data_IF_000496860683
#
_entry.id   IF_000496860683
#
_cell.length_a   1.000
_cell.length_b   1.000
_cell.length_c   1.000
_cell.angle_alpha   90.00
_cell.angle_beta   90.00
_cell.angle_gamma   90.00
#
_symmetry.space_group_name_H-M   'P 1'
#
loop_
_entity.id
_entity.type
_entity.pdbx_description
1 polymer ?
#
# COMPACT_ATOMS: atom_id res chain seq x y z
N UNK A 1 -20.39 -28.37 18.26
CA UNK A 1 -21.04 -27.02 19.22
C UNK A 1 -20.44 -25.69 17.97
N UNK A 2 -19.46 -25.99 17.73
CA UNK A 2 -18.44 -24.57 17.08
C UNK A 2 -18.05 -23.75 15.97
N UNK A 3 -19.08 -24.60 14.80
CA UNK A 3 -19.30 -23.39 13.60
C UNK A 3 -20.63 -22.95 13.36
N UNK A 4 -21.85 -23.25 14.04
CA UNK A 4 -23.29 -22.62 13.93
C UNK A 4 -23.40 -21.81 14.90
N UNK A 5 -22.85 -21.96 16.03
CA UNK A 5 -22.19 -20.91 16.91
C UNK A 5 -21.99 -19.86 16.30
N UNK A 6 -20.52 -20.16 15.62
CA UNK A 6 -19.74 -18.44 14.95
C UNK A 6 -20.42 -17.88 13.65
N UNK A 7 -21.25 -18.96 12.81
CA UNK A 7 -22.01 -18.79 11.98
C UNK A 7 -23.03 -17.74 12.26
N UNK A 8 -23.36 -18.40 13.43
CA UNK A 8 -24.80 -17.28 14.11
C UNK A 8 -24.30 -16.24 14.40
N UNK A 9 -23.18 -16.16 15.23
CA UNK A 9 -22.54 -14.73 15.85
C UNK A 9 -22.32 -14.30 14.71
N UNK A 10 -21.69 -14.12 13.68
CA UNK A 10 -21.47 -13.53 12.79
C UNK A 10 -22.37 -12.91 11.76
N UNK A 11 -23.21 -13.81 11.69
CA UNK A 11 -24.95 -12.95 10.88
C UNK A 11 -25.66 -12.62 12.03
N UNK A 12 -25.65 -12.71 13.31
CA UNK A 12 -25.94 -11.74 14.48
C UNK A 12 -25.32 -10.48 14.22
N UNK A 13 -23.87 -10.40 14.79
CA UNK A 13 -23.22 -9.38 13.96
C UNK A 13 -23.42 -8.78 12.64
N UNK A 14 -23.48 -8.95 11.63
CA UNK A 14 -23.91 -8.74 10.45
C UNK A 14 -25.15 -7.82 10.68
N UNK A 15 -26.41 -8.64 10.96
CA UNK A 15 -27.47 -8.09 11.51
C UNK A 15 -28.05 -6.94 12.39
N UNK A 16 -26.92 -7.01 13.11
CA UNK A 16 -26.95 -5.85 14.67
C UNK A 16 -25.99 -5.01 13.71
N UNK A 17 -25.53 -4.72 13.03
CA UNK A 17 -24.77 -3.82 12.10
C UNK A 17 -25.62 -3.14 11.07
N UNK A 18 -26.10 -3.99 10.40
CA UNK A 18 -27.11 -3.56 9.32
C UNK A 18 -28.15 -3.04 10.06
N UNK A 19 -28.87 -3.12 11.04
CA UNK A 19 -29.90 -2.52 11.51
C UNK A 19 -29.66 -1.02 12.34
N UNK A 20 -28.28 -1.03 12.82
CA UNK A 20 -27.24 -0.16 13.28
C UNK A 20 -27.35 1.09 12.22
N UNK A 21 -26.95 0.79 10.84
CA UNK A 21 -26.92 1.67 9.46
C UNK A 21 -28.33 2.25 9.30
N UNK A 22 -29.33 1.30 9.42
CA UNK A 22 -30.48 1.22 8.76
C UNK A 22 -31.15 2.94 9.01
N UNK A 23 -32.28 3.54 8.30
CA UNK A 23 -32.69 4.69 8.05
C UNK A 23 -33.67 4.44 9.62
N UNK A 24 -34.10 3.32 9.80
CA UNK A 24 -35.25 2.93 10.95
C UNK A 24 -34.48 2.82 12.42
N UNK A 25 -33.51 3.39 12.91
CA UNK A 25 -32.21 2.44 13.44
C UNK A 25 -32.78 4.07 14.63
N UNK A 26 -32.84 3.59 15.91
CA UNK A 26 -32.98 4.26 17.18
C UNK A 26 -32.16 4.53 17.62
N UNK A 27 -31.07 4.45 17.40
CA UNK A 27 -29.68 4.34 18.00
C UNK A 27 -29.01 5.76 17.63
N UNK A 28 -28.85 6.40 18.80
CA UNK A 28 -28.03 8.09 18.32
C UNK A 28 -26.58 7.55 18.28
N UNK A 29 -26.04 7.14 17.28
CA UNK A 29 -24.60 7.33 16.50
C UNK A 29 -24.31 8.68 16.07
N UNK A 30 -22.69 8.66 16.53
CA UNK A 30 -22.53 9.99 15.69
C UNK A 30 -22.00 9.90 14.70
N UNK A 31 -21.50 10.58 13.29
CA UNK A 31 -21.39 9.88 12.04
C UNK A 31 -19.86 9.40 12.18
N UNK A 32 -19.05 9.90 13.38
CA UNK A 32 -17.57 9.05 13.02
C UNK A 32 -17.93 7.62 13.30
N UNK A 33 -18.66 7.28 14.26
CA UNK A 33 -19.44 5.84 14.73
C UNK A 33 -19.67 5.23 13.87
N UNK A 34 -20.81 6.07 12.94
CA UNK A 34 -21.62 5.33 11.84
C UNK A 34 -20.58 5.06 10.63
N UNK A 35 -19.24 5.78 10.18
CA UNK A 35 -18.18 5.66 9.22
C UNK A 35 -17.07 4.18 9.75
N UNK A 36 -17.18 4.52 11.12
CA UNK A 36 -16.20 3.11 11.31
C UNK A 36 -17.14 1.85 11.36
N UNK A 37 -18.32 1.78 11.57
CA UNK A 37 -19.24 0.44 11.46
C UNK A 37 -19.20 0.22 10.23
N UNK A 38 -19.35 1.32 9.70
CA UNK A 38 -19.42 1.22 8.14
C UNK A 38 -17.97 0.51 7.53
N UNK A 39 -16.43 1.19 7.80
CA UNK A 39 -15.56 0.75 7.24
C UNK A 39 -15.79 -1.14 7.89
N UNK A 40 -15.73 -1.26 8.96
CA UNK A 40 -15.52 -2.52 9.48
C UNK A 40 -16.57 -3.60 8.57
N UNK A 41 -17.82 -3.33 8.37
CA UNK A 41 -18.60 -4.01 7.46
C UNK A 41 -18.15 -4.36 5.79
N UNK A 42 -17.48 -2.93 5.13
CA UNK A 42 -16.82 -3.27 3.62
C UNK A 42 -15.74 -4.27 3.27
N UNK A 43 -15.07 -4.59 4.95
CA UNK A 43 -13.87 -5.36 4.37
C UNK A 43 -14.37 -6.27 4.62
N UNK A 44 -15.51 -6.87 4.98
CA UNK A 44 -16.17 -8.45 5.03
C UNK A 44 -17.29 -8.17 3.74
N UNK A 45 -17.08 -7.93 3.28
CA UNK A 45 -18.69 -7.43 2.44
C UNK A 45 -18.33 -7.61 0.90
N UNK A 46 -18.69 -8.68 0.51
CA UNK A 46 -18.05 -8.37 -1.16
C UNK A 46 -19.57 -8.58 -2.47
N UNK A 47 -20.27 -8.38 -1.80
CA UNK A 47 -21.26 -8.39 -2.72
C UNK A 47 -21.67 -6.70 -3.09
N UNK A 48 -21.83 -6.10 -4.24
CA UNK A 48 -21.26 -5.10 -4.73
C UNK A 48 -22.71 -4.09 -4.59
N UNK A 49 -23.63 -4.13 -4.52
CA UNK A 49 -24.87 -4.11 -4.22
C UNK A 49 -25.30 -3.82 -2.65
N UNK A 50 -24.76 -4.41 -2.11
CA UNK A 50 -24.47 -3.98 -0.47
C UNK A 50 -23.41 -3.60 -0.01
N UNK A 51 -22.43 -3.19 -1.11
CA UNK A 51 -21.67 -1.77 -0.40
C UNK A 51 -21.81 -0.77 -1.13
N UNK A 52 -22.36 -1.21 -1.68
CA UNK A 52 -23.24 0.16 -1.84
C UNK A 52 -24.19 1.11 -0.74
N UNK A 53 -25.11 -0.11 -0.68
CA UNK A 53 -26.01 0.28 0.45
C UNK A 53 -25.53 0.89 1.89
N UNK A 54 -24.22 -0.47 2.29
CA UNK A 54 -23.66 0.24 3.42
C UNK A 54 -23.03 1.98 3.30
N UNK A 55 -22.48 2.57 2.37
CA UNK A 55 -21.88 3.65 2.18
C UNK A 55 -22.97 4.68 1.92
N UNK A 56 -24.48 4.00 1.50
CA UNK A 56 -25.94 5.23 1.38
C UNK A 56 -26.00 5.26 3.43
N UNK A 57 -26.39 4.33 3.78
CA UNK A 57 -26.80 3.94 5.19
C UNK A 57 -25.84 4.91 6.39
N UNK A 58 -25.00 4.38 5.52
CA UNK A 58 -23.62 5.39 6.65
C UNK A 58 -23.72 6.82 6.82
N UNK A 59 -24.53 7.39 5.34
CA UNK A 59 -24.67 8.77 5.15
C UNK A 59 -22.99 9.07 5.01
N UNK A 60 -22.13 8.39 4.46
CA UNK A 60 -20.92 9.22 4.22
C UNK A 60 -20.35 10.11 3.42
N UNK A 61 -19.64 11.28 3.45
CA UNK A 61 -19.76 12.51 2.95
C UNK A 61 -18.09 12.39 2.92
N UNK A 62 -17.19 13.04 1.49
CA UNK A 62 -16.23 13.18 1.50
C UNK A 62 -15.60 14.55 2.08
N UNK A 63 -16.02 15.03 2.75
CA UNK A 63 -15.65 16.42 3.81
C UNK A 63 -14.95 16.17 4.73
N UNK A 64 -15.56 14.47 5.63
CA UNK A 64 -14.73 13.76 6.55
C UNK A 64 -13.55 12.82 6.01
N UNK A 65 -12.58 13.04 7.03
CA UNK A 65 -11.09 12.53 6.24
C UNK A 65 -11.48 10.47 6.27
N UNK A 66 -12.60 10.60 7.39
CA UNK A 66 -12.82 8.15 7.62
C UNK A 66 -13.81 7.96 6.24
N UNK A 67 -14.41 8.92 6.32
CA UNK A 67 -15.50 9.34 5.12
C UNK A 67 -15.29 8.38 4.09
N UNK A 68 -13.67 9.47 3.18
CA UNK A 68 -12.87 9.40 2.03
C UNK A 68 -12.19 7.99 2.31
N UNK A 69 -12.14 7.77 3.23
CA UNK A 69 -11.13 5.96 3.51
C UNK A 69 -12.41 4.99 3.28
N UNK A 70 -13.45 4.93 3.70
CA UNK A 70 -14.55 4.28 3.44
C UNK A 70 -14.89 4.10 1.56
N UNK A 71 -15.12 5.65 1.50
CA UNK A 71 -15.29 5.52 0.14
C UNK A 71 -14.00 4.98 -1.22
N UNK A 72 -13.13 4.97 -0.49
CA UNK A 72 -11.71 4.06 -1.02
C UNK A 72 -11.50 2.46 -0.82
N UNK A 73 -12.08 2.18 0.54
CA UNK A 73 -12.26 0.72 0.64
C UNK A 73 -13.48 0.25 -0.14
N UNK A 74 -14.65 0.94 -0.11
CA UNK A 74 -15.78 0.02 -1.07
C UNK A 74 -15.27 0.72 -2.74
N UNK A 75 -14.61 1.56 -2.98
CA UNK A 75 -14.18 1.66 -4.43
C UNK A 75 -12.86 0.35 -5.12
N UNK A 76 -11.95 0.79 -4.06
CA UNK A 76 -11.53 -1.13 -4.40
C UNK A 76 -11.74 -2.59 -4.59
N UNK A 77 -13.12 -2.65 -3.48
CA UNK A 77 -13.30 -3.86 -3.78
C UNK A 77 -14.32 -4.24 -4.88
N UNK A 78 -14.99 -3.06 -5.10
CA UNK A 78 -15.64 -2.57 -6.22
C UNK A 78 -14.59 -3.12 -7.45
N UNK A 79 -13.92 -2.57 -7.49
CA UNK A 79 -13.22 -2.59 -8.63
C UNK A 79 -11.93 -4.02 -8.87
N UNK A 80 -12.12 -4.61 -7.57
CA UNK A 80 -11.61 -6.00 -7.64
C UNK A 80 -12.12 -7.40 -8.10
N UNK A 81 -13.56 -6.61 -7.77
CA UNK A 81 -14.63 -7.97 -8.68
C UNK A 81 -15.52 -7.13 -10.05
N UNK A 82 -14.89 -6.03 -10.39
CA UNK A 82 -14.70 -5.64 -11.83
C UNK A 82 -16.31 -5.35 -12.20
N UNK A 83 -16.80 -4.83 -11.24
CA UNK A 83 -18.26 -4.15 -10.86
C UNK A 83 -18.23 -2.53 -11.03
N UNK A 84 -17.76 -2.43 -12.25
CA UNK A 84 -17.41 -0.76 -13.37
C UNK A 84 -18.45 0.22 -13.03
N UNK A 85 -19.68 -0.70 -13.38
CA UNK A 85 -21.21 0.07 -13.75
C UNK A 85 -21.46 0.19 -12.57
N UNK A 86 -21.79 -0.78 -11.30
CA UNK A 86 -21.69 -0.10 -10.14
C UNK A 86 -21.06 0.97 -9.34
N UNK A 87 -19.98 1.33 -9.52
CA UNK A 87 -19.27 2.40 -9.62
C UNK A 87 -19.76 3.76 -10.20
N UNK A 88 -19.76 3.69 -11.18
CA UNK A 88 -20.28 4.88 -12.01
C UNK A 88 -21.05 5.26 -11.69
N UNK A 89 -22.73 4.58 -11.40
CA UNK A 89 -24.01 4.82 -10.91
C UNK A 89 -23.89 5.82 -9.83
N UNK A 90 -23.23 4.83 -8.67
CA UNK A 90 -22.43 5.08 -7.59
C UNK A 90 -22.46 7.02 -7.24
N UNK A 91 -20.90 7.12 -8.25
CA UNK A 91 -20.79 8.12 -8.44
C UNK A 91 -21.21 9.66 -8.93
N UNK A 92 -22.20 9.17 -10.27
CA UNK A 92 -23.10 9.88 -10.63
C UNK A 92 -24.23 10.85 -9.71
N UNK A 93 -24.93 9.43 -9.47
CA UNK A 93 -25.79 9.89 -8.07
C UNK A 93 -25.52 10.44 -7.15
N UNK A 94 -23.78 10.47 -6.56
CA UNK A 94 -23.38 11.31 -5.29
C UNK A 94 -23.13 12.13 -6.08
N UNK A 95 -22.50 12.85 -7.34
CA UNK A 95 -22.24 13.90 -8.17
C UNK A 95 -23.66 14.75 -8.36
N UNK A 96 -25.07 14.51 -8.52
CA UNK A 96 -26.22 15.02 -8.78
C UNK A 96 -26.87 15.28 -7.16
N UNK A 97 -26.17 15.15 -6.64
CA UNK A 97 -27.09 15.62 -5.49
C UNK A 97 -26.45 16.68 -5.05
N UNK A 98 -27.29 18.24 -5.18
CA UNK A 98 -27.04 19.64 -4.47
C UNK A 98 -25.92 19.73 -3.30
N UNK A 99 -26.24 18.99 -2.27
CA UNK A 99 -25.43 18.93 -1.27
C UNK A 99 -24.27 18.90 -1.23
N UNK A 100 -23.78 17.89 -2.44
CA UNK A 100 -22.32 17.46 -2.83
C UNK A 100 -21.80 18.13 -3.74
N UNK A 101 -22.52 19.21 -4.45
CA UNK A 101 -21.49 19.45 -5.55
C UNK A 101 -19.99 20.61 -4.96
N UNK A 102 -19.59 20.32 -3.97
CA UNK A 102 -18.07 20.77 -3.53
C UNK A 102 -16.76 20.62 -4.51
N UNK A 103 -16.14 21.70 -4.73
CA UNK A 103 -14.68 21.43 -5.13
C UNK A 103 -14.31 20.00 -4.38
N UNK A 104 -14.49 20.11 -3.44
CA UNK A 104 -14.06 18.87 -2.56
C UNK A 104 -14.44 17.25 -2.90
N UNK A 105 -15.79 17.47 -3.40
CA UNK A 105 -15.91 16.24 -3.57
C UNK A 105 -15.71 16.61 -5.22
N UNK A 106 -15.37 16.91 -5.88
CA UNK A 106 -15.61 16.21 -7.42
C UNK A 106 -13.73 16.17 -7.69
N UNK A 107 -13.06 16.56 -6.88
CA UNK A 107 -11.72 15.96 -6.39
C UNK A 107 -11.41 14.49 -5.77
N UNK A 108 -12.36 14.49 -4.95
CA UNK A 108 -12.40 13.38 -4.07
C UNK A 108 -13.10 12.09 -5.15
N UNK A 109 -14.04 12.77 -6.22
CA UNK A 109 -14.32 11.65 -7.13
C UNK A 109 -14.15 11.18 -8.49
N UNK A 110 -12.60 12.11 -8.70
CA UNK A 110 -11.50 12.36 -9.68
C UNK A 110 -10.72 11.27 -8.72
N UNK A 111 -10.65 10.91 -7.96
CA UNK A 111 -9.66 9.81 -7.31
C UNK A 111 -9.79 8.69 -7.43
N UNK A 112 -11.15 8.67 -7.02
CA UNK A 112 -12.03 7.65 -6.56
C UNK A 112 -12.18 6.52 -8.21
N UNK A 113 -12.29 7.27 -9.39
CA UNK A 113 -12.14 7.07 -10.78
C UNK A 113 -10.87 6.47 -10.92
N UNK A 114 -9.92 7.10 -10.66
CA UNK A 114 -8.64 6.94 -10.45
C UNK A 114 -8.04 5.49 -10.00
N UNK A 115 -8.19 4.97 -8.76
CA UNK A 115 -8.23 3.95 -7.88
C UNK A 115 -9.37 2.49 -8.96
N UNK A 116 -10.05 3.01 -9.27
CA UNK A 116 -11.50 2.25 -10.24
C UNK A 116 -10.29 2.08 -11.61
N UNK A 117 -9.31 2.30 -12.21
CA UNK A 117 -8.85 2.78 -13.38
C UNK A 117 -9.55 3.43 -14.50
N UNK A 118 -10.92 3.85 -14.13
CA UNK A 118 -12.12 4.61 -14.84
C UNK A 118 -11.39 5.69 -15.10
N UNK A 119 -10.48 6.08 -16.14
CA UNK A 119 -9.70 7.63 -16.42
C UNK A 119 -10.81 8.24 -17.23
N UNK A 120 -11.03 7.43 -18.11
CA UNK A 120 -12.23 8.70 -19.06
C UNK A 120 -13.03 8.89 -18.52
N UNK A 121 -13.74 8.67 -17.02
CA UNK A 121 -14.61 9.17 -16.05
C UNK A 121 -14.28 10.11 -15.30
N UNK A 122 -13.20 10.29 -14.92
CA UNK A 122 -11.91 10.98 -13.73
C UNK A 122 -11.82 12.17 -14.99
N UNK A 123 -11.46 12.23 -16.46
CA UNK A 123 -11.03 13.31 -17.08
C UNK A 123 -12.65 13.82 -17.21
N UNK A 124 -13.45 13.07 -17.40
CA UNK A 124 -15.20 13.76 -18.05
C UNK A 124 -15.90 14.24 -16.84
N UNK A 125 -15.54 14.04 -15.40
CA UNK A 125 -15.40 15.22 -14.44
C UNK A 125 -14.87 16.39 -14.18
N UNK A 126 -13.76 16.67 -14.61
CA UNK A 126 -12.51 17.28 -15.08
C UNK A 126 -13.55 18.36 -15.91
N UNK A 127 -14.09 18.14 -17.18
CA UNK A 127 -14.57 18.57 -18.12
C UNK A 127 -15.78 19.67 -17.95
N UNK A 128 -16.61 18.66 -17.05
CA UNK A 128 -18.13 19.01 -16.89
C UNK A 128 -18.01 19.91 -15.56
N UNK A 129 -17.28 20.19 -15.05
CA UNK A 129 -17.19 21.04 -13.66
C UNK A 129 -17.96 22.69 -14.24
N UNK A 130 -17.97 23.31 -15.11
CA UNK A 130 -19.13 24.34 -15.70
C UNK A 130 -20.30 24.11 -15.56
N UNK A 131 -20.54 22.72 -16.15
CA UNK A 131 -21.74 22.45 -16.09
C UNK A 131 -22.38 22.47 -14.30
N UNK A 132 -21.39 21.71 -13.75
CA UNK A 132 -22.00 21.97 -11.94
C UNK A 132 -21.80 23.23 -11.53
N UNK A 133 -21.28 24.20 -11.83
CA UNK A 133 -21.13 25.37 -11.82
C UNK A 133 -19.82 25.64 -10.92
N UNK A 134 -18.87 24.90 -10.78
CA UNK A 134 -17.54 24.74 -9.95
C UNK A 134 -16.40 25.45 -11.39
N UNK A 135 -15.70 26.34 -10.70
CA UNK A 135 -14.24 26.73 -11.36
C UNK A 135 -13.41 25.71 -11.19
N UNK A 136 -12.93 25.47 -12.17
CA UNK A 136 -11.77 24.73 -12.29
C UNK A 136 -10.28 25.02 -11.56
N UNK A 137 -10.04 24.77 -10.49
CA UNK A 137 -8.51 24.87 -10.02
C UNK A 137 -7.25 23.73 -10.33
N UNK A 138 -6.28 24.70 -9.49
CA UNK A 138 -4.72 24.06 -9.96
C UNK A 138 -5.09 22.55 -8.99
N UNK A 139 -5.67 22.17 -7.97
CA UNK A 139 -6.35 21.42 -7.03
C UNK A 139 -6.77 20.66 -7.53
N UNK A 140 -7.73 20.72 -8.60
CA UNK A 140 -8.18 19.59 -9.55
C UNK A 140 -7.69 18.99 -10.24
N UNK A 141 -6.44 20.06 -11.03
CA UNK A 141 -5.65 19.55 -11.94
C UNK A 141 -4.46 18.82 -11.30
N UNK A 142 -4.54 18.72 -10.08
CA UNK A 142 -3.35 17.56 -9.20
C UNK A 142 -4.22 16.57 -8.83
N UNK A 143 -5.46 16.52 -8.29
CA UNK A 143 -6.56 15.24 -8.65
C UNK A 143 -6.59 14.31 -9.83
N UNK A 144 -6.79 15.12 -10.23
CA UNK A 144 -6.77 14.31 -12.10
C UNK A 144 -5.28 13.74 -12.27
N UNK A 145 -4.60 14.86 -12.29
CA UNK A 145 -2.86 14.08 -12.58
C UNK A 145 -2.47 12.79 -11.51
N UNK A 146 -3.13 12.97 -10.57
CA UNK A 146 -2.75 11.75 -9.71
C UNK A 146 -3.56 10.72 -9.82
N UNK A 147 -4.95 10.94 -9.95
CA UNK A 147 -5.28 9.80 -10.49
C UNK A 147 -5.37 8.73 -11.85
N UNK A 148 -4.81 9.59 -12.75
CA UNK A 148 -4.48 8.62 -13.84
C UNK A 148 -2.73 8.18 -13.14
N UNK A 149 -1.96 8.81 -12.29
CA UNK A 149 -1.00 7.95 -11.71
C UNK A 149 -1.36 6.55 -10.72
N UNK A 150 -2.60 6.70 -10.23
CA UNK A 150 -3.21 5.53 -9.85
C UNK A 150 -3.55 4.46 -10.57
N UNK A 151 -4.19 4.77 -11.40
CA UNK A 151 -4.46 3.93 -12.79
C UNK A 151 -3.36 3.41 -13.70
N UNK A 152 -1.91 3.47 -13.01
CA UNK A 152 -0.97 3.98 -14.16
C UNK A 152 -1.10 4.30 -15.36
N UNK A 153 -1.71 5.01 -15.74
CA UNK A 153 -2.02 5.39 -16.92
C UNK A 153 -1.02 7.17 -17.65
N UNK A 154 0.22 6.54 -17.59
CA UNK A 154 1.44 8.00 -17.54
C UNK A 154 1.24 8.64 -18.80
N UNK A 155 0.78 8.13 -19.92
CA UNK A 155 0.08 8.46 -21.04
C UNK A 155 -0.32 10.11 -20.88
N UNK A 156 -1.33 9.45 -20.33
CA UNK A 156 -2.43 10.95 -19.53
C UNK A 156 -2.18 11.79 -19.02
N UNK A 157 -1.48 11.09 -17.60
CA UNK A 157 -0.43 12.42 -17.30
C UNK A 157 0.27 13.73 -17.86
N UNK A 158 1.07 13.09 -18.67
CA UNK A 158 2.13 13.65 -19.61
C UNK A 158 0.80 14.68 -20.62
N UNK A 159 -0.01 14.07 -21.28
CA UNK A 159 -0.95 14.91 -22.22
C UNK A 159 -1.46 15.49 -21.71
N UNK A 160 -2.53 15.82 -20.11
CA UNK A 160 -2.86 16.86 -19.10
C UNK A 160 -1.87 17.49 -18.70
N UNK A 161 -0.97 17.39 -18.39
CA UNK A 161 0.08 18.41 -17.91
C UNK A 161 0.82 19.56 -18.85
N UNK A 162 0.59 18.96 -20.17
CA UNK A 162 0.89 19.85 -21.54
C UNK A 162 -0.12 20.22 -21.77
N UNK A 163 -1.47 20.17 -22.03
CA UNK A 163 -2.67 20.24 -22.33
C UNK A 163 -3.68 21.20 -21.60
N UNK A 164 -4.04 20.64 -20.49
CA UNK A 164 -4.74 21.53 -19.58
C UNK A 164 -4.64 22.78 -19.07
N UNK A 165 -3.66 22.57 -18.95
CA UNK A 165 -2.88 24.16 -18.30
C UNK A 165 -3.01 25.40 -19.46
N UNK A 166 -2.89 25.12 -20.21
CA UNK A 166 -2.96 26.06 -21.89
C UNK A 166 -4.90 26.26 -22.11
N UNK A 167 -5.53 25.09 -21.94
CA UNK A 167 -6.71 24.92 -22.45
C UNK A 167 -7.52 25.79 -21.33
N UNK A 168 -7.29 25.39 -20.12
CA UNK A 168 -8.18 26.03 -19.06
C UNK A 168 -7.84 27.35 -18.24
N UNK A 169 -6.71 27.61 -18.49
CA UNK A 169 -5.68 29.04 -18.03
C UNK A 169 -5.54 28.46 -16.58
N UNK A 170 -4.88 27.11 -16.18
CA UNK A 170 -4.89 26.42 -15.02
C UNK A 170 -2.90 27.05 -14.56
N UNK A 171 -2.61 27.47 -13.57
CA UNK A 171 -1.73 27.57 -13.44
C UNK A 171 -0.83 26.52 -12.90
N UNK A 172 0.01 25.46 -13.39
CA UNK A 172 0.72 24.69 -12.21
C UNK A 172 1.39 24.80 -11.53
N UNK A 173 1.64 24.56 -9.99
CA UNK A 173 1.93 24.92 -9.15
C UNK A 173 3.20 23.81 -8.49
N UNK A 174 3.94 23.66 -7.33
CA UNK A 174 4.97 22.75 -7.01
C UNK A 174 4.40 21.47 -7.25
N UNK A 175 2.73 21.18 -6.33
CA UNK A 175 2.73 19.67 -5.98
C UNK A 175 2.12 19.53 -7.78
N UNK A 176 1.90 20.23 -8.70
CA UNK A 176 1.55 19.36 -10.31
C UNK A 176 3.27 19.12 -10.69
N UNK A 177 3.84 19.79 -10.63
CA UNK A 177 5.31 19.19 -11.01
C UNK A 177 5.90 18.28 -10.33
N UNK A 178 5.21 18.47 -8.96
CA UNK A 178 5.77 16.69 -8.29
C UNK A 178 5.36 15.88 -8.54
N UNK A 179 3.84 15.64 -9.02
CA UNK A 179 3.29 14.77 -9.30
C UNK A 179 3.68 14.61 -10.97
N UNK A 180 4.21 15.03 -11.54
CA UNK A 180 4.57 14.81 -12.78
C UNK A 180 6.08 14.28 -13.03
N UNK A 181 6.68 14.24 -11.91
CA UNK A 181 8.09 13.78 -11.57
C UNK A 181 8.25 12.67 -11.38
N UNK A 182 7.23 12.05 -10.31
CA UNK A 182 6.72 11.22 -9.67
C UNK A 182 6.17 10.14 -10.66
N UNK A 183 5.32 10.77 -12.01
CA UNK A 183 4.74 9.84 -12.80
C UNK A 183 5.91 9.29 -13.46
N UNK A 184 6.76 10.19 -13.91
CA UNK A 184 8.28 9.39 -14.76
C UNK A 184 8.76 8.41 -13.87
N UNK A 185 9.12 9.18 -12.44
CA UNK A 185 9.88 7.99 -11.78
C UNK A 185 9.32 6.69 -11.43
N UNK A 186 8.10 6.29 -11.66
CA UNK A 186 7.16 5.14 -11.58
C UNK A 186 7.07 4.13 -12.77
N UNK A 187 7.20 5.26 -14.22
CA UNK A 187 7.33 4.77 -15.41
C UNK A 187 8.29 4.45 -16.02
N UNK A 188 9.98 4.69 -15.14
CA UNK A 188 11.33 4.27 -15.52
C UNK A 188 11.66 4.82 -16.64
N UNK A 189 10.95 6.12 -16.40
CA UNK A 189 11.46 7.46 -17.57
C UNK A 189 12.06 8.68 -17.30
N UNK A 190 13.00 8.12 -15.53
CA UNK A 190 13.04 9.20 -14.44
C UNK A 190 13.75 10.74 -15.28
N UNK A 191 14.52 10.04 -16.69
CA UNK A 191 15.48 11.54 -17.30
C UNK A 191 14.95 12.30 -18.18
N UNK A 192 13.42 12.24 -17.98
CA UNK A 192 12.40 12.73 -18.86
C UNK A 192 11.91 14.25 -17.52
N UNK A 193 11.89 13.65 -16.17
CA UNK A 193 12.03 14.32 -15.12
C UNK A 193 12.98 15.64 -15.49
N UNK A 194 14.11 15.64 -16.07
CA UNK A 194 14.80 17.08 -15.83
C UNK A 194 14.34 18.00 -17.08
N UNK A 195 13.18 17.73 -18.05
CA UNK A 195 12.89 18.75 -18.56
C UNK A 195 11.69 19.49 -17.84
N UNK A 196 11.03 18.45 -17.31
CA UNK A 196 10.03 18.86 -16.04
C UNK A 196 10.85 20.42 -14.81
N UNK A 197 11.86 19.85 -14.47
CA UNK A 197 12.87 20.71 -13.89
C UNK A 197 13.24 21.91 -14.45
N UNK A 198 13.63 21.92 -15.80
CA UNK A 198 13.91 23.00 -16.24
C UNK A 198 12.89 24.14 -16.56
N UNK A 199 11.32 23.52 -17.04
CA UNK A 199 10.18 24.09 -16.79
C UNK A 199 10.02 24.60 -15.84
N UNK A 200 9.88 24.01 -14.06
CA UNK A 200 9.87 25.00 -12.97
C UNK A 200 10.81 25.77 -12.60
N UNK A 201 12.20 26.12 -13.77
CA UNK A 201 13.09 26.61 -12.97
C UNK A 201 12.70 27.89 -13.88
N UNK A 202 11.85 27.96 -15.15
CA UNK A 202 11.98 28.83 -16.27
C UNK A 202 10.76 29.58 -15.68
N UNK A 203 9.63 28.81 -14.80
CA UNK A 203 8.01 29.16 -14.27
C UNK A 203 8.32 30.04 -12.90
N UNK A 204 9.55 29.48 -12.54
CA UNK A 204 10.10 30.39 -11.07
C UNK A 204 9.34 29.29 -9.97
N UNK A 205 9.25 28.34 -10.00
CA UNK A 205 8.68 27.10 -9.34
C UNK A 205 10.49 26.50 -8.70
N UNK A 206 10.23 26.49 -7.58
CA UNK A 206 11.65 25.95 -6.70
C UNK A 206 11.35 24.64 -6.20
N UNK A 207 12.15 24.07 -6.88
CA UNK A 207 12.09 22.42 -6.11
C UNK A 207 12.33 22.30 -4.96
N UNK A 208 11.31 21.55 -4.36
CA UNK A 208 11.72 21.12 -2.65
C UNK A 208 12.07 19.61 -2.61
N UNK A 209 12.09 18.97 -1.52
CA UNK A 209 12.74 17.72 -0.78
C UNK A 209 11.99 16.66 -1.57
N UNK A 210 10.80 16.76 -1.60
CA UNK A 210 9.51 15.78 -2.41
C UNK A 210 9.99 15.46 -4.14
N UNK A 211 10.37 16.65 -4.43
CA UNK A 211 10.93 16.84 -6.06
C UNK A 211 12.26 15.91 -6.34
N UNK A 212 13.17 16.40 -4.97
CA UNK A 212 14.20 15.47 -5.55
C UNK A 212 13.94 14.29 -4.50
N UNK A 213 13.12 13.77 -3.89
CA UNK A 213 12.79 12.19 -3.20
C UNK A 213 12.48 11.84 -4.54
N UNK A 214 11.43 12.41 -5.64
CA UNK A 214 11.16 11.18 -6.25
C UNK A 214 11.50 10.96 -7.80
N UNK A 215 12.68 12.05 -7.68
CA UNK A 215 13.71 12.02 -8.85
C UNK A 215 15.19 10.43 -8.52
N UNK A 216 15.34 10.67 -7.24
CA UNK A 216 16.13 10.02 -6.39
C UNK A 216 15.46 8.67 -6.38
N UNK A 217 14.56 8.52 -5.86
CA UNK A 217 13.66 6.94 -6.30
C UNK A 217 13.26 6.80 -7.47
N UNK A 218 13.15 7.26 -8.30
CA UNK A 218 13.36 6.69 -10.00
C UNK A 218 15.02 6.65 -10.39
N UNK A 219 15.71 7.21 -10.35
CA UNK A 219 17.01 6.97 -10.60
C UNK A 219 17.00 5.74 -9.49
N UNK A 220 17.56 5.74 -8.45
CA UNK A 220 17.35 4.26 -8.24
C UNK A 220 16.99 3.22 -8.36
N UNK A 221 15.48 3.40 -8.30
CA UNK A 221 15.06 2.18 -9.21
C UNK A 221 15.16 1.67 -10.52
N UNK A 222 15.69 2.20 -11.33
CA UNK A 222 16.13 2.35 -12.47
C UNK A 222 17.86 2.00 -12.90
N UNK A 223 18.36 1.78 -11.51
CA UNK A 223 19.94 1.62 -11.12
C UNK A 223 20.71 2.67 -11.98
N UNK A 224 20.47 3.77 -11.86
CA UNK A 224 20.98 5.06 -12.59
C UNK A 224 21.75 5.89 -11.70
N UNK A 225 22.78 4.83 -11.20
CA UNK A 225 23.47 5.70 -9.89
C UNK A 225 24.27 6.86 -9.96
N UNK A 226 24.43 7.13 -11.14
CA UNK A 226 25.41 8.33 -11.64
C UNK A 226 24.24 9.70 -11.78
N UNK A 227 23.01 9.03 -12.08
CA UNK A 227 22.13 10.36 -12.14
C UNK A 227 21.70 10.34 -10.69
N UNK A 228 21.67 9.96 -9.91
CA UNK A 228 21.42 9.60 -8.18
C UNK A 228 22.02 10.80 -7.95
N UNK A 229 23.39 10.27 -8.27
CA UNK A 229 24.72 11.58 -7.65
C UNK A 229 24.54 12.75 -8.33
N UNK A 230 23.88 13.09 -9.52
CA UNK A 230 23.52 14.12 -10.14
C UNK A 230 22.43 14.70 -9.37
N UNK A 231 21.68 14.25 -9.08
CA UNK A 231 20.25 14.91 -8.37
C UNK A 231 20.99 14.99 -6.54
N UNK A 232 21.39 14.43 -6.09
CA UNK A 232 21.88 14.70 -5.11
C UNK A 232 22.98 15.82 -4.71
N UNK A 233 23.84 16.14 -5.95
CA UNK A 233 24.73 17.46 -5.94
C UNK A 233 23.58 18.89 -6.37
N UNK A 234 22.60 18.71 -6.83
CA UNK A 234 21.81 19.39 -7.20
C UNK A 234 20.92 20.08 -5.85
N UNK A 235 20.42 18.63 -4.79
CA UNK A 235 19.76 18.83 -3.63
C UNK A 235 21.00 20.37 -2.74
N UNK A 236 22.18 19.39 -2.75
CA UNK A 236 23.02 20.46 -1.68
C UNK A 236 23.14 21.91 -2.34
N UNK A 237 23.15 22.18 -3.68
CA UNK A 237 22.75 23.64 -4.26
C UNK A 237 21.86 24.19 -3.95
N UNK A 238 20.64 23.82 -3.51
CA UNK A 238 19.26 23.94 -2.94
C UNK A 238 19.54 23.81 -1.42
N UNK A 239 20.61 23.81 -1.10
CA UNK A 239 20.25 23.57 0.66
C UNK A 239 19.93 22.68 1.05
N UNK A 240 19.36 21.64 0.18
CA UNK A 240 18.14 20.53 0.62
C UNK A 240 19.17 19.39 1.36
N UNK A 241 18.69 18.33 1.50
CA UNK A 241 19.65 17.22 2.18
C UNK A 241 18.59 15.69 2.16
N UNK A 242 19.48 14.70 1.20
CA UNK A 242 18.37 13.64 1.05
C UNK A 242 17.79 12.97 2.30
N UNK A 243 16.53 12.69 2.27
CA UNK A 243 15.56 12.32 3.81
C UNK A 243 15.91 11.18 3.92
N UNK A 244 14.76 10.36 4.68
CA UNK A 244 14.47 9.03 4.67
C UNK A 244 14.20 8.37 3.97
N UNK A 245 13.35 8.44 3.00
CA UNK A 245 12.90 8.11 1.46
C UNK A 245 13.60 7.66 0.67
N UNK A 246 14.71 8.52 0.35
CA UNK A 246 15.82 8.81 -0.52
C UNK A 246 16.96 7.57 -0.15
N UNK A 247 17.50 7.62 1.06
CA UNK A 247 17.96 6.25 1.89
C UNK A 247 17.50 4.95 1.56
N UNK A 248 16.31 4.87 2.06
CA UNK A 248 15.39 3.94 1.75
C UNK A 248 15.01 3.33 0.38
N UNK A 249 15.07 3.70 -0.28
CA UNK A 249 15.34 3.34 -1.88
C UNK A 249 16.53 3.40 -2.44
N UNK A 250 17.46 3.70 -2.45
CA UNK A 250 18.90 3.33 -2.26
C UNK A 250 19.41 2.13 -1.39
N UNK A 251 18.69 2.14 -0.44
CA UNK A 251 18.98 0.48 0.28
C UNK A 251 18.13 -0.33 -0.68
N UNK A 252 17.11 -0.26 -0.84
CA UNK A 252 15.96 -1.19 -1.33
C UNK A 252 16.99 -1.98 -3.05
N UNK A 253 17.38 -0.67 -3.67
CA UNK A 253 18.36 -0.51 -5.03
C UNK A 253 19.84 -1.36 -4.86
N UNK A 254 20.24 -1.78 -3.69
CA UNK A 254 21.45 -1.98 -3.68
C UNK A 254 21.12 -3.43 -2.91
N UNK A 255 20.68 -3.70 -2.31
CA UNK A 255 19.48 -4.84 -1.99
C UNK A 255 19.34 -5.87 -3.33
N UNK A 256 18.81 -5.41 -4.14
CA UNK A 256 18.38 -5.48 -5.44
C UNK A 256 19.55 -6.67 -6.23
N UNK A 257 20.59 -5.31 -6.02
CA UNK A 257 21.44 -5.87 -7.04
C UNK A 257 22.78 -6.71 -6.31
N UNK A 258 22.06 -7.26 -5.28
CA UNK A 258 23.55 -8.50 -4.62
C UNK A 258 24.58 -7.48 -3.83
N UNK A 259 23.86 -6.01 -3.28
CA UNK A 259 24.59 -5.44 -2.91
C UNK A 259 24.83 -4.93 -1.20
N UNK A 260 24.25 -5.73 -1.07
CA UNK A 260 23.34 -5.74 0.59
C UNK A 260 24.50 -4.94 1.61
N UNK A 261 25.98 -5.41 1.78
CA UNK A 261 26.77 -4.71 2.64
C UNK A 261 27.17 -3.49 1.95
N UNK A 262 26.51 -2.73 1.17
CA UNK A 262 26.81 -1.22 1.09
C UNK A 262 25.52 -0.58 1.65
N UNK A 263 24.03 -1.32 1.06
CA UNK A 263 23.24 -1.09 1.99
C UNK A 263 23.39 -0.84 3.34
N UNK A 264 23.95 -1.92 3.76
CA UNK A 264 24.36 -1.83 5.01
C UNK A 264 24.83 -0.83 5.68
N UNK A 265 26.14 -0.36 4.98
CA UNK A 265 26.87 1.08 5.21
C UNK A 265 25.90 2.04 5.54
N UNK A 266 25.20 2.15 4.37
CA UNK A 266 23.87 3.41 4.48
C UNK A 266 23.13 3.35 5.58
N UNK A 267 22.54 2.03 6.36
CA UNK A 267 22.08 1.97 7.21
C UNK A 267 22.53 2.64 8.49
N UNK A 268 24.00 2.11 8.67
CA UNK A 268 24.90 2.54 9.68
C UNK A 268 25.12 3.96 9.70
N UNK A 269 25.22 4.62 8.23
CA UNK A 269 25.57 6.18 8.43
C UNK A 269 24.22 6.78 8.66
N UNK A 270 22.95 6.22 8.18
CA UNK A 270 21.98 6.98 8.85
C UNK A 270 22.23 7.16 10.32
N UNK A 271 22.03 6.06 10.89
CA UNK A 271 22.20 5.85 12.37
C UNK A 271 23.00 6.54 13.16
N UNK A 272 24.38 7.12 12.36
CA UNK A 272 25.41 8.05 12.96
C UNK A 272 24.75 9.38 12.86
N UNK A 273 23.57 9.76 12.23
CA UNK A 273 23.33 11.44 11.82
C UNK A 273 22.76 11.44 12.46
N UNK A 274 21.80 10.58 13.66
CA UNK A 274 20.58 10.52 14.43
C UNK A 274 19.34 10.14 13.60
N UNK A 275 19.39 9.88 12.38
CA UNK A 275 17.85 9.39 11.47
C UNK A 275 17.56 8.37 11.78
N UNK A 276 15.99 7.83 11.90
CA UNK A 276 15.64 6.57 12.82
C UNK A 276 15.32 6.13 11.07
N UNK A 277 16.15 5.19 11.06
CA UNK A 277 15.02 4.36 10.17
C UNK A 277 13.93 3.64 10.34
N UNK A 278 12.78 3.60 9.65
CA UNK A 278 11.66 2.83 10.22
C UNK A 278 11.50 0.93 9.59
N UNK A 279 10.88 0.61 9.39
CA UNK A 279 10.81 -1.18 9.28
C UNK A 279 11.08 -1.39 7.91
N UNK A 280 10.89 -0.87 7.06
CA UNK A 280 11.01 -1.28 5.26
C UNK A 280 12.63 -1.04 5.51
N UNK A 281 13.23 0.07 5.86
CA UNK A 281 14.75 -0.43 5.68
C UNK A 281 15.35 -1.41 6.03
N UNK A 282 14.74 -2.42 7.39
CA UNK A 282 15.38 -3.52 7.82
C UNK A 282 14.78 -4.78 7.27
N UNK A 283 13.76 -4.35 6.70
CA UNK A 283 12.98 -5.62 5.76
C UNK A 283 13.80 -5.79 4.52
N UNK A 284 14.18 -4.56 3.95
CA UNK A 284 14.98 -4.63 2.89
C UNK A 284 16.19 -5.49 2.66
N UNK A 285 17.27 -4.76 3.88
CA UNK A 285 18.18 -5.45 4.35
C UNK A 285 17.91 -6.89 4.70
N UNK A 286 17.22 -7.14 5.53
CA UNK A 286 17.47 -8.95 5.79
C UNK A 286 16.69 -9.45 4.67
N UNK A 287 16.02 -8.75 3.81
CA UNK A 287 15.79 -10.13 2.61
C UNK A 287 16.87 -9.43 1.57
N UNK A 288 17.56 -8.90 1.69
CA UNK A 288 18.91 -8.79 0.94
C UNK A 288 19.81 -9.65 1.09
N UNK A 289 20.17 -9.84 2.29
CA UNK A 289 20.89 -10.36 2.57
C UNK A 289 20.65 -12.21 2.83
N UNK A 290 19.14 -12.21 3.50
CA UNK A 290 18.79 -13.26 2.92
C UNK A 290 18.85 -14.20 1.90
N UNK A 291 18.69 -13.26 0.46
CA UNK A 291 19.00 -13.70 -0.82
C UNK A 291 20.43 -13.89 -1.21
N UNK A 292 21.77 -13.00 -0.28
CA UNK A 292 23.00 -13.54 -1.05
C UNK A 292 23.35 -14.54 0.25
N UNK A 293 22.47 -15.29 1.12
CA UNK A 293 22.70 -16.29 1.62
C UNK A 293 23.26 -15.98 3.02
N UNK A 294 23.94 -14.60 3.25
CA UNK A 294 24.14 -14.37 4.49
C UNK A 294 22.73 -14.34 5.61
N UNK A 295 23.00 -15.31 6.13
CA UNK A 295 21.44 -15.71 6.84
C UNK A 295 22.15 -15.40 8.32
N UNK A 296 23.05 -14.92 9.09
CA UNK A 296 23.83 -14.42 10.31
C UNK A 296 23.60 -13.10 10.38
N UNK A 297 23.91 -12.27 8.96
CA UNK A 297 23.68 -10.74 9.47
C UNK A 297 22.29 -10.40 9.14
N UNK A 298 21.50 -11.11 8.43
CA UNK A 298 20.17 -11.22 8.12
C UNK A 298 19.31 -11.46 9.65
N UNK A 299 19.81 -12.50 9.95
CA UNK A 299 19.35 -12.89 12.18
C UNK A 299 19.88 -11.11 12.94
N UNK A 300 21.02 -10.97 12.51
CA UNK A 300 21.37 -10.07 13.54
C UNK A 300 20.55 -8.35 13.16
N UNK A 301 20.17 -8.43 11.95
CA UNK A 301 19.51 -7.12 11.87
C UNK A 301 17.67 -7.77 12.10
N UNK A 302 17.54 -8.36 12.01
CA UNK A 302 16.31 -8.52 12.18
C UNK A 302 16.11 -8.40 14.18
N UNK A 303 17.17 -8.99 14.88
CA UNK A 303 16.83 -8.77 16.42
C UNK A 303 16.97 -7.75 17.05
N UNK A 304 17.83 -6.29 15.59
CA UNK A 304 18.41 -5.25 15.69
C UNK A 304 17.24 -4.05 15.66
N UNK A 305 16.37 -4.79 14.86
CA UNK A 305 14.98 -3.66 14.13
C UNK A 305 13.97 -4.46 15.96
N UNK A 306 13.98 -5.53 16.37
CA UNK A 306 13.00 -5.92 17.34
C UNK A 306 13.48 -5.08 18.42
N UNK A 307 14.98 -4.94 19.00
CA UNK A 307 15.50 -4.27 20.23
C UNK A 307 15.10 -3.02 19.96
N UNK A 308 14.96 -2.48 18.90
CA UNK A 308 14.46 -0.67 18.45
C UNK A 308 13.13 -0.23 18.32
N UNK A 309 11.86 -1.35 18.94
CA UNK A 309 10.49 -1.11 19.33
C UNK A 309 9.60 -1.43 17.74
N UNK A 310 11.01 -1.15 16.33
CA UNK A 310 10.36 -1.76 15.44
C UNK A 310 9.59 -2.72 14.90
N UNK A 311 8.03 -3.42 14.59
CA UNK A 311 7.46 -4.41 14.42
C UNK A 311 7.99 -4.95 12.98
N UNK A 312 8.45 -5.97 13.00
CA UNK A 312 8.46 -6.91 11.12
C UNK A 312 6.84 -7.00 10.84
N UNK A 313 7.38 -7.08 9.14
CA UNK A 313 5.87 -7.49 8.85
C UNK A 313 5.94 -9.04 8.29
N UNK A 314 4.37 -9.30 7.84
CA UNK A 314 4.48 -10.90 7.74
C UNK A 314 6.03 -11.01 6.25
N UNK A 315 5.92 -10.42 5.46
CA UNK A 315 7.21 -10.22 4.55
C UNK A 315 8.58 -10.65 5.10
N UNK A 316 8.35 -10.17 6.19
CA UNK A 316 10.39 -10.14 6.67
C UNK A 316 10.04 -11.72 7.58
N UNK A 317 9.17 -11.89 8.05
CA UNK A 317 9.11 -13.75 8.40
C UNK A 317 9.11 -14.68 7.65
N UNK A 318 8.56 -14.37 6.37
CA UNK A 318 8.33 -15.28 5.53
C UNK A 318 9.73 -15.35 4.95
N UNK A 319 10.35 -14.40 4.27
CA UNK A 319 11.50 -14.72 3.93
C UNK A 319 12.80 -15.43 4.93
N UNK A 320 12.36 -14.74 6.08
CA UNK A 320 13.77 -15.53 6.89
C UNK A 320 13.74 -17.08 7.37
N UNK A 321 12.46 -17.73 7.34
CA UNK A 321 11.11 -18.91 7.27
C UNK A 321 11.81 -19.45 5.84
N UNK A 322 11.46 -18.93 4.70
CA UNK A 322 11.60 -19.26 3.73
C UNK A 322 13.28 -19.74 3.22
N UNK A 323 14.17 -19.01 3.79
CA UNK A 323 15.79 -19.12 3.01
C UNK A 323 16.45 -19.87 4.02
N UNK A 324 15.89 -19.47 5.46
CA UNK A 324 16.35 -20.65 6.28
C UNK A 324 16.25 -22.03 6.34
N UNK A 325 14.92 -22.85 5.94
CA UNK A 325 14.51 -23.70 5.34
C UNK A 325 15.45 -23.96 4.18
N UNK A 326 15.66 -23.10 3.27
CA UNK A 326 16.54 -23.59 1.95
C UNK A 326 17.66 -23.91 2.19
N UNK A 327 18.55 -23.57 3.47
CA UNK A 327 19.72 -23.58 4.06
C UNK A 327 19.59 -24.81 5.22
N UNK A 328 19.06 -25.54 5.38
CA UNK A 328 18.74 -26.34 6.40
C UNK A 328 18.53 -26.04 7.97
N UNK A 329 18.82 -24.91 7.98
CA UNK A 329 18.45 -24.58 9.30
C UNK A 329 16.95 -24.18 10.17
N UNK A 330 16.42 -25.58 9.95
CA UNK A 330 15.23 -25.80 10.60
C UNK A 330 15.10 -25.72 12.30
N UNK A 331 15.69 -25.77 12.90
CA UNK A 331 15.04 -25.02 14.06
C UNK A 331 15.27 -23.48 14.03
N UNK A 332 15.71 -22.65 13.57
CA UNK A 332 16.05 -21.49 13.99
C UNK A 332 14.22 -20.92 12.66
N UNK A 333 14.36 -21.80 11.70
CA UNK A 333 13.17 -21.50 11.06
C UNK A 333 12.10 -21.86 11.76
N UNK A 334 11.98 -22.71 12.54
CA UNK A 334 10.58 -23.72 13.65
C UNK A 334 10.63 -22.20 14.84
N UNK A 335 11.81 -21.55 15.04
CA UNK A 335 11.28 -20.35 16.28
C UNK A 335 10.81 -19.11 15.48
N UNK A 336 11.36 -19.03 14.68
CA UNK A 336 10.66 -17.53 13.85
C UNK A 336 9.34 -17.75 13.19
N UNK A 337 8.77 -19.09 13.09
CA UNK A 337 7.24 -19.59 12.32
C UNK A 337 6.53 -19.54 13.95
N UNK A 338 6.95 -19.65 15.03
CA UNK A 338 6.32 -19.52 16.29
C UNK A 338 5.82 -18.52 16.54
N UNK A 339 6.86 -17.79 16.70
CA UNK A 339 6.80 -15.53 16.30
C UNK A 339 5.97 -15.48 15.50
N UNK A 340 6.11 -15.29 14.41
CA UNK A 340 5.32 -15.16 13.45
C UNK A 340 3.45 -15.47 13.65
N UNK A 341 3.66 -17.00 14.19
CA UNK A 341 2.02 -16.76 14.85
C UNK A 341 1.69 -17.09 16.14
N UNK A 342 2.36 -16.18 16.69
CA UNK A 342 2.45 -15.21 17.95
C UNK A 342 1.52 -14.50 17.72
N UNK A 343 1.84 -13.81 16.69
CA UNK A 343 1.62 -12.31 16.33
C UNK A 343 0.48 -12.45 15.14
N UNK A 344 -0.03 -13.59 14.67
CA UNK A 344 -1.40 -13.83 13.88
C UNK A 344 -0.82 -13.95 12.25
N UNK A 345 0.30 -13.90 11.77
CA UNK A 345 0.87 -13.93 10.44
C UNK A 345 1.45 -16.04 10.96
N UNK A 346 1.42 -16.67 9.58
CA UNK A 346 1.95 -17.39 9.20
C UNK A 346 2.29 -17.36 7.49
N UNK A 347 3.27 -17.72 7.64
CA UNK A 347 4.30 -17.91 6.31
C UNK A 347 3.36 -18.72 4.95
N UNK A 348 3.44 -18.65 4.27
CA UNK A 348 2.72 -19.43 2.71
C UNK A 348 2.78 -21.00 3.10
N UNK A 349 1.88 -21.87 2.55
CA UNK A 349 1.69 -23.05 2.49
C UNK A 349 2.75 -23.76 2.15
N UNK A 350 3.41 -23.39 1.21
CA UNK A 350 4.41 -23.97 0.42
C UNK A 350 5.70 -24.25 1.49
N UNK A 351 5.92 -22.91 2.38
CA UNK A 351 6.90 -22.42 3.25
C UNK A 351 6.82 -23.12 4.30
N UNK A 352 5.97 -23.52 5.21
CA UNK A 352 5.61 -23.99 6.12
C UNK A 352 5.71 -25.74 5.93
N UNK A 353 5.08 -26.33 4.94
CA UNK A 353 5.52 -27.39 4.12
C UNK A 353 6.45 -28.17 4.28
N UNK A 354 7.43 -27.49 3.66
CA UNK A 354 9.08 -27.16 3.48
C UNK A 354 9.51 -27.19 5.14
N UNK A 355 9.39 -26.79 5.73
CA UNK A 355 9.46 -26.44 7.29
C UNK A 355 9.42 -27.77 7.44
N UNK A 356 7.87 -28.17 7.82
CA UNK A 356 7.61 -29.51 8.11
C UNK A 356 8.40 -30.74 7.90
N UNK A 357 8.60 -30.88 6.32
CA UNK A 357 9.42 -32.10 5.66
C UNK A 357 11.11 -31.51 5.65
N UNK A 358 11.02 -30.82 6.66
CA UNK A 358 12.56 -30.32 7.09
C UNK A 358 12.99 -31.00 8.47
N UNK A 359 11.84 -30.32 9.04
CA UNK A 359 11.94 -31.01 11.15
C UNK A 359 11.36 -32.67 10.86
N UNK A 360 11.17 -33.14 9.94
CA UNK A 360 11.13 -34.40 10.03
C UNK A 360 12.51 -35.26 9.17
N UNK A 361 13.14 -34.89 8.37
CA UNK A 361 14.32 -35.16 7.99
C UNK A 361 15.37 -34.95 8.90
N UNK A 362 15.23 -34.01 10.34
CA UNK A 362 16.51 -34.18 10.98
C UNK A 362 15.77 -35.36 12.13
N UNK A 363 14.30 -35.92 12.19
CA UNK A 363 13.96 -36.59 13.58
C UNK A 363 13.33 -36.10 14.79
N UNK A 364 13.22 -34.85 14.26
CA UNK A 364 12.15 -33.51 14.90
C UNK A 364 10.82 -34.19 14.89
N UNK A 365 10.12 -35.26 14.66
CA UNK A 365 8.78 -35.33 14.10
C UNK A 365 7.76 -34.85 15.26
N UNK A 366 8.17 -34.93 16.51
CA UNK A 366 7.17 -34.72 17.23
C UNK A 366 6.92 -32.76 17.34
N UNK A 367 7.75 -31.92 17.05
CA UNK A 367 7.76 -30.77 16.65
C UNK A 367 7.11 -30.23 15.64
N UNK A 368 7.67 -30.83 14.06
CA UNK A 368 6.67 -31.22 13.21
C UNK A 368 5.15 -31.28 13.44
N UNK A 369 4.54 -32.28 14.04
CA UNK A 369 3.00 -32.45 14.50
C UNK A 369 2.63 -31.40 15.46
N UNK A 370 3.55 -30.66 16.04
CA UNK A 370 3.30 -29.91 17.32
C UNK A 370 2.88 -28.38 16.47
N UNK A 371 3.99 -28.06 15.20
CA UNK A 371 3.49 -27.39 14.53
C UNK A 371 2.31 -27.15 13.59
N UNK A 372 1.94 -28.45 13.01
CA UNK A 372 0.83 -28.45 12.27
C UNK A 372 -0.49 -28.39 12.84
N UNK A 373 -0.66 -29.34 14.03
CA UNK A 373 -1.51 -28.42 15.22
C UNK A 373 -1.59 -26.82 15.58
N UNK A 374 -0.76 -26.16 15.50
CA UNK A 374 -0.73 -24.75 15.76
C UNK A 374 -1.32 -24.09 14.54
N UNK A 375 -0.91 -24.57 13.23
CA UNK A 375 -1.38 -24.47 12.12
C UNK A 375 -2.79 -24.39 11.89
N UNK A 376 -3.52 -25.24 12.59
CA UNK A 376 -4.54 -26.02 12.07
C UNK A 376 -5.95 -25.13 12.90
N UNK A 377 -5.15 -25.01 14.23
CA UNK A 377 -6.28 -24.62 15.26
C UNK A 377 -6.05 -22.68 14.98
N UNK A 378 -4.86 -21.83 14.72
CA UNK A 378 -4.81 -20.66 14.51
C UNK A 378 -5.66 -20.22 13.29
N UNK A 379 -5.26 -21.04 11.99
CA UNK A 379 -5.52 -20.70 10.60
C UNK A 379 -6.21 -21.74 9.97
N UNK A 380 -7.67 -21.11 9.79
CA UNK A 380 -8.65 -21.83 9.04
C UNK A 380 -8.40 -22.29 7.85
N UNK A 381 -7.21 -21.50 6.84
CA UNK A 381 -6.99 -21.68 5.48
C UNK A 381 -6.17 -23.04 4.98
N UNK A 382 -6.57 -23.91 4.14
CA UNK A 382 -5.86 -25.12 3.81
C UNK A 382 -6.30 -26.03 5.00
N UNK A 383 -6.92 -25.80 5.63
CA UNK A 383 -7.28 -26.99 7.01
C UNK A 383 -7.39 -28.21 6.42
N UNK A 384 -7.95 -28.79 4.98
CA UNK A 384 -7.95 -29.87 5.09
C UNK A 384 -6.29 -30.36 4.28
N UNK A 385 -5.73 -29.82 3.32
CA UNK A 385 -4.43 -29.91 3.03
C UNK A 385 -3.74 -30.39 4.64
N UNK A 386 -3.98 -29.51 5.75
CA UNK A 386 -2.92 -29.61 6.57
C UNK A 386 -3.02 -31.05 7.19
N UNK A 387 -4.68 -31.52 7.21
CA UNK A 387 -4.44 -32.72 8.06
C UNK A 387 -4.09 -33.99 7.07
N UNK A 388 -3.82 -33.84 5.82
CA UNK A 388 -3.33 -34.81 4.69
C UNK A 388 -2.27 -35.10 5.01
N UNK A 389 -1.50 -33.70 5.27
CA UNK A 389 0.32 -33.79 6.03
C UNK A 389 0.57 -34.68 7.30
N UNK A 390 -0.34 -34.00 8.54
CA UNK A 390 -0.38 -34.30 9.83
C UNK A 390 -0.53 -35.92 9.64
N UNK A 391 -1.45 -36.77 8.88
CA UNK A 391 -1.46 -38.04 8.29
C UNK A 391 -0.95 -38.75 8.09
N UNK A 392 0.25 -38.21 7.04
CA UNK A 392 1.33 -38.50 6.84
C UNK A 392 3.02 -38.15 7.21
N UNK A 393 2.64 -37.73 8.75
CA UNK A 393 3.99 -37.81 9.63
C UNK A 393 4.39 -39.45 9.76
N UNK A 394 5.22 -39.29 10.37
CA UNK A 394 6.00 -41.02 10.95
C UNK A 394 5.72 -40.81 12.31
N UNK A 395 5.09 -42.22 12.77
CA UNK A 395 4.53 -42.16 13.88
C UNK A 395 5.51 -42.40 14.91
#
# INVERSE_FOLDING_TARGET
MSLIYRLRHASFFRRRFSTILSPNSNSPLSAKEKTRAALTLLKSEDNPYRIVEICKAASLTPEFHLDRIAFSVAISKLSESNNFEVIREFLEELKSRPDLQSERFVTHAMVLYGQANMIDHAISTFKQCDELGIARSVKMLNSLIFACILAKNYKEVNRIFLEFPKIYGIVPNLDTYNWVIKAFAESRSTSSAYSVLAEMDRKGVKPNEITFAHLLSGFYAEERFEDAGKVTNMMDKYGLRPGLTAYNARILSLCKLKRSAEAKSLLDGMLSRGMKPKSPTYCHLIHGFCKEGNLDEAKKLFKKMVNSGLKPDSNCYFTLVYFLCQANDFETALTFSLESMEKNWVPNFSTMKSLVDGLVSISKVAEARDLVAQIKTKFTVNADRWNEIEASLPQ
#
